data_IF_334677404664
#
_entry.id   IF_334677404664
#
_cell.length_a   1.000
_cell.length_b   1.000
_cell.length_c   1.000
_cell.angle_alpha   90.00
_cell.angle_beta   90.00
_cell.angle_gamma   90.00
#
_symmetry.space_group_name_H-M   'P 1'
#
loop_
_entity.id
_entity.type
_entity.pdbx_description
1 polymer ?
#
# COMPACT_ATOMS: atom_id res chain seq x y z
N UNK A 1 9.90 20.91 9.76
CA UNK A 1 11.01 19.98 10.39
C UNK A 1 9.51 18.64 9.74
N UNK A 2 8.53 19.08 9.84
CA UNK A 2 7.03 17.87 10.01
C UNK A 2 7.08 17.85 8.11
N UNK A 3 7.11 18.83 7.19
CA UNK A 3 6.77 18.92 5.58
C UNK A 3 8.00 17.96 5.46
N UNK A 4 9.63 18.16 5.60
CA UNK A 4 10.39 16.94 5.04
C UNK A 4 10.14 15.55 5.75
N UNK A 5 9.87 15.62 6.64
CA UNK A 5 9.08 14.28 6.90
C UNK A 5 8.25 13.50 6.39
N UNK A 6 6.70 14.48 5.71
CA UNK A 6 5.90 13.53 4.77
C UNK A 6 5.96 13.90 3.31
N UNK A 7 7.29 14.53 3.11
CA UNK A 7 8.14 14.59 2.07
C UNK A 7 8.91 13.22 1.93
N UNK A 8 9.38 12.40 2.87
CA UNK A 8 10.67 11.45 2.95
C UNK A 8 9.20 10.23 2.70
N UNK A 9 8.66 10.20 3.34
CA UNK A 9 6.83 8.99 3.06
C UNK A 9 6.87 8.83 2.24
N UNK A 10 6.36 9.97 1.30
CA UNK A 10 6.01 10.26 0.23
C UNK A 10 6.84 9.48 -0.67
N UNK A 11 8.03 10.05 -0.53
CA UNK A 11 8.53 9.23 -1.32
C UNK A 11 9.62 8.08 -1.58
N UNK A 12 9.47 7.33 -0.16
CA UNK A 12 9.15 5.85 0.38
C UNK A 12 8.51 5.13 -0.39
N UNK A 13 7.17 5.48 -0.17
CA UNK A 13 5.69 4.61 -0.81
C UNK A 13 6.16 4.74 -2.09
N UNK A 14 6.53 5.84 -3.06
CA UNK A 14 6.44 5.63 -4.50
C UNK A 14 8.05 4.53 -4.72
N UNK A 15 9.52 4.44 -3.64
CA UNK A 15 9.99 3.33 -3.88
C UNK A 15 9.41 2.21 -3.89
N UNK A 16 8.69 2.00 -2.87
CA UNK A 16 8.07 0.95 -2.64
C UNK A 16 6.99 0.52 -3.69
N UNK A 17 6.24 1.12 -4.51
CA UNK A 17 5.84 0.52 -5.49
C UNK A 17 5.93 0.41 -6.73
N UNK A 18 7.85 1.04 -6.78
CA UNK A 18 8.14 0.38 -8.07
C UNK A 18 9.15 -0.47 -7.72
N UNK A 19 9.86 -0.64 -6.86
CA UNK A 19 11.15 -1.43 -6.26
C UNK A 19 12.41 -0.43 -6.64
N UNK A 20 11.90 1.04 -7.53
CA UNK A 20 13.04 1.64 -7.92
C UNK A 20 13.20 3.22 -6.81
N UNK A 21 14.60 2.80 -6.64
CA UNK A 21 15.06 4.05 -5.86
C UNK A 21 16.16 5.15 -6.65
N UNK A 22 16.40 4.42 -8.00
CA UNK A 22 16.39 5.90 -9.02
C UNK A 22 15.49 7.07 -9.69
N UNK A 23 15.96 7.94 -9.42
CA UNK A 23 14.70 8.87 -9.68
C UNK A 23 14.52 9.21 -11.55
N UNK A 24 15.60 8.39 -12.42
CA UNK A 24 16.16 8.67 -14.02
C UNK A 24 14.65 7.53 -14.04
N UNK A 25 14.54 6.12 -13.25
CA UNK A 25 13.69 4.90 -13.70
C UNK A 25 12.34 5.49 -12.67
N UNK A 26 12.17 6.13 -11.99
CA UNK A 26 10.67 6.62 -11.25
C UNK A 26 10.18 7.86 -11.22
N UNK A 27 9.19 8.07 -12.34
CA UNK A 27 8.59 9.63 -12.42
C UNK A 27 8.18 10.39 -11.25
N UNK A 28 7.20 9.37 -10.53
CA UNK A 28 6.73 10.10 -9.03
C UNK A 28 8.14 10.27 -7.74
N UNK A 29 8.79 9.58 -7.54
CA UNK A 29 10.13 9.95 -6.96
C UNK A 29 10.80 10.59 -7.21
N UNK A 30 11.10 11.32 -8.99
CA UNK A 30 11.92 12.17 -8.69
C UNK A 30 10.96 13.50 -9.18
N UNK A 31 9.26 13.73 -9.04
CA UNK A 31 8.44 14.45 -9.06
C UNK A 31 8.65 15.24 -7.34
N UNK A 32 8.96 13.73 -6.29
CA UNK A 32 8.75 14.10 -4.62
C UNK A 32 9.74 14.87 -4.83
N UNK A 33 11.37 14.34 -4.98
CA UNK A 33 12.76 15.12 -4.66
C UNK A 33 12.76 16.42 -5.24
N UNK A 34 11.88 16.48 -6.42
CA UNK A 34 11.69 17.81 -7.20
C UNK A 34 11.09 18.90 -5.91
N UNK A 35 9.67 18.60 -5.17
CA UNK A 35 9.15 19.54 -4.34
C UNK A 35 10.29 19.27 -3.27
N UNK A 36 10.65 18.38 -2.59
CA UNK A 36 11.70 18.34 -1.55
C UNK A 36 12.42 19.54 -1.76
N UNK A 37 13.14 19.40 -3.11
CA UNK A 37 14.09 21.14 -3.02
C UNK A 37 13.73 22.38 -3.27
N UNK A 38 12.21 21.92 -3.77
CA UNK A 38 11.46 23.19 -3.63
C UNK A 38 11.09 24.10 -2.19
N UNK A 39 10.82 23.21 -1.17
CA UNK A 39 11.28 23.53 0.42
C UNK A 39 12.43 23.50 0.97
N UNK A 40 13.72 23.32 0.10
CA UNK A 40 14.65 23.58 1.03
C UNK A 40 14.86 22.24 1.67
N UNK A 41 14.76 21.03 1.33
CA UNK A 41 15.20 20.07 1.95
C UNK A 41 16.80 20.12 1.67
N UNK A 42 17.67 19.76 2.56
CA UNK A 42 19.57 20.02 1.92
C UNK A 42 19.25 18.23 1.06
N UNK A 43 19.84 18.52 0.03
CA UNK A 43 20.12 17.63 -1.37
C UNK A 43 21.14 16.37 -0.49
N UNK A 44 21.98 16.83 0.42
CA UNK A 44 22.74 15.31 1.69
C UNK A 44 21.42 14.80 2.40
N UNK A 45 20.37 15.12 2.90
CA UNK A 45 19.72 14.33 3.10
C UNK A 45 18.49 13.52 2.12
N UNK A 46 18.22 13.73 1.08
CA UNK A 46 17.41 13.15 0.21
C UNK A 46 18.52 12.15 -0.49
N UNK A 47 19.67 12.20 -0.63
CA UNK A 47 20.72 10.69 -1.09
C UNK A 47 20.80 10.10 0.13
N UNK A 48 21.33 10.63 1.44
CA UNK A 48 21.60 9.26 2.56
C UNK A 48 19.96 8.31 2.92
N UNK A 49 18.89 9.33 2.42
CA UNK A 49 17.67 8.75 2.52
C UNK A 49 17.61 7.38 1.51
N UNK A 50 17.70 8.07 0.02
CA UNK A 50 18.10 6.95 -1.05
C UNK A 50 18.76 5.84 -0.70
N UNK A 51 20.14 6.20 -0.44
CA UNK A 51 21.49 5.17 -0.12
C UNK A 51 20.79 4.19 0.76
N UNK A 52 19.62 4.77 1.82
CA UNK A 52 19.51 3.88 2.95
C UNK A 52 18.11 2.72 2.37
N UNK A 53 17.10 3.27 1.63
CA UNK A 53 16.69 2.76 0.51
C UNK A 53 16.92 1.63 -0.01
N UNK A 54 18.09 2.53 -0.98
CA UNK A 54 18.55 0.78 -1.92
C UNK A 54 19.71 -0.03 -0.99
N UNK A 55 20.51 0.08 0.36
CA UNK A 55 20.42 -0.79 1.12
C UNK A 55 19.77 -1.70 1.59
N UNK A 56 18.45 -1.10 2.34
CA UNK A 56 17.09 -2.00 2.67
C UNK A 56 17.28 -3.25 1.67
N UNK A 57 17.34 -3.34 0.33
CA UNK A 57 16.80 -4.18 -0.35
C UNK A 57 17.14 -5.99 -0.26
N UNK A 58 18.65 -5.82 0.45
CA UNK A 58 18.85 -7.07 1.02
C UNK A 58 18.87 -7.91 2.20
N UNK A 59 18.38 -6.92 3.32
CA UNK A 59 18.18 -7.82 4.56
C UNK A 59 16.90 -7.85 5.22
N UNK A 60 15.83 -6.99 5.07
CA UNK A 60 14.63 -6.76 4.91
C UNK A 60 13.71 -7.84 4.98
N UNK A 61 12.93 -8.10 6.11
CA UNK A 61 11.79 -9.00 6.31
C UNK A 61 10.24 -8.52 6.06
N UNK A 62 9.98 -8.83 5.11
CA UNK A 62 7.97 -7.90 4.96
C UNK A 62 7.45 -8.85 5.80
N UNK A 63 6.38 -8.23 6.42
CA UNK A 63 5.27 -8.64 6.60
C UNK A 63 4.05 -7.66 7.03
N UNK A 64 3.06 -8.27 7.85
CA UNK A 64 1.52 -7.42 8.15
C UNK A 64 1.94 -7.60 10.44
N UNK A 65 1.57 -6.21 10.39
CA UNK A 65 0.83 -6.20 11.72
C UNK A 65 -0.16 -5.55 12.13
N UNK A 66 -1.19 -6.62 12.56
CA UNK A 66 -2.66 -6.36 12.63
C UNK A 66 -2.75 -5.18 13.94
N UNK A 67 -3.60 -3.76 13.43
CA UNK A 67 -3.76 -2.76 14.74
C UNK A 67 -5.78 -2.87 14.74
N UNK A 68 -5.81 -2.71 16.35
CA UNK A 68 -7.53 -2.73 16.71
C UNK A 68 -7.16 -1.12 16.73
N UNK A 69 -8.65 -0.60 16.82
CA UNK A 69 -9.26 0.72 17.53
C UNK A 69 -10.49 0.56 17.58
N UNK A 70 -11.24 1.80 17.98
CA UNK A 70 -12.50 2.06 18.08
C UNK A 70 -13.62 1.41 16.91
N UNK A 71 -14.46 0.65 17.81
CA UNK A 71 -15.92 0.65 17.13
C UNK A 71 -15.57 -0.38 16.11
N UNK A 72 -15.16 -1.27 16.53
CA UNK A 72 -14.82 -2.86 15.56
C UNK A 72 -13.80 -2.84 14.28
N UNK A 73 -13.13 -0.86 14.39
CA UNK A 73 -11.50 -0.85 13.39
C UNK A 73 -10.70 -1.63 13.57
N UNK A 74 -10.15 -2.43 12.72
CA UNK A 74 -9.04 -3.25 12.00
C UNK A 74 -8.46 -2.74 11.09
N UNK A 75 -7.36 -2.59 11.31
CA UNK A 75 -6.14 -2.50 10.23
C UNK A 75 -4.83 -3.53 10.20
N UNK A 76 -4.66 -3.90 9.15
CA UNK A 76 -3.39 -4.57 8.22
C UNK A 76 -2.10 -3.58 8.20
N UNK A 77 -1.44 -3.74 8.81
CA UNK A 77 0.09 -2.58 8.11
C UNK A 77 1.03 -3.43 8.00
N UNK A 78 1.46 -3.19 6.37
CA UNK A 78 2.07 -3.87 5.80
C UNK A 78 3.68 -2.68 6.22
N UNK A 79 4.57 -3.68 6.50
CA UNK A 79 6.28 -3.39 7.04
C UNK A 79 7.22 -4.06 6.20
N UNK A 80 7.91 -3.38 5.85
CA UNK A 80 9.56 -4.03 5.50
C UNK A 80 10.30 -3.57 6.28
N UNK A 81 11.20 -4.24 7.25
CA UNK A 81 12.20 -3.73 8.29
C UNK A 81 13.34 -5.00 8.28
N UNK A 82 14.45 -4.44 8.51
CA UNK A 82 15.43 -5.64 9.36
C UNK A 82 15.46 -5.91 10.80
N UNK A 83 14.65 -4.70 11.54
CA UNK A 83 14.99 -5.14 13.00
C UNK A 83 13.08 -5.07 13.42
N UNK A 84 12.19 -6.59 13.18
CA UNK A 84 10.84 -6.62 13.52
C UNK A 84 10.90 -6.28 15.10
N UNK A 85 11.36 -6.81 15.86
CA UNK A 85 11.35 -6.11 17.34
C UNK A 85 11.33 -4.67 17.92
N UNK A 86 12.36 -4.16 16.86
CA UNK A 86 12.71 -2.24 17.43
C UNK A 86 10.66 -1.86 16.48
N UNK A 87 10.54 -2.11 15.06
CA UNK A 87 9.28 -2.01 15.26
C UNK A 87 8.03 -1.85 15.97
N UNK A 88 8.01 -3.32 16.70
CA UNK A 88 7.47 -3.50 17.41
C UNK A 88 7.10 -2.32 18.88
N UNK A 89 8.21 -2.31 19.00
CA UNK A 89 8.23 -1.34 20.25
C UNK A 89 8.35 0.10 19.91
N UNK A 90 8.47 0.71 18.82
CA UNK A 90 7.82 2.24 18.08
C UNK A 90 6.68 2.10 17.73
N UNK A 91 5.98 1.09 17.20
CA UNK A 91 4.59 0.89 17.14
C UNK A 91 3.66 1.33 18.70
N UNK A 92 4.12 0.58 19.72
CA UNK A 92 3.43 0.64 20.57
C UNK A 92 3.49 2.07 21.12
N UNK A 93 4.43 2.35 21.13
CA UNK A 93 5.25 3.91 21.42
C UNK A 93 4.02 4.84 20.61
N UNK A 94 4.39 4.04 19.47
CA UNK A 94 3.63 5.28 18.97
C UNK A 94 1.75 5.51 19.02
N UNK A 95 1.35 4.39 19.54
CA UNK A 95 0.15 4.10 19.79
C UNK A 95 -0.12 4.56 20.99
N UNK A 96 0.53 4.71 22.50
CA UNK A 96 0.10 4.85 23.51
C UNK A 96 -0.82 5.81 23.67
N UNK A 97 -0.59 7.23 22.95
CA UNK A 97 -1.87 8.26 23.46
C UNK A 97 -2.66 7.61 22.18
N UNK A 98 -3.19 6.80 21.30
CA UNK A 98 -4.43 7.08 20.72
C UNK A 98 -5.55 5.51 21.35
N UNK A 99 -6.08 5.56 20.70
CA UNK A 99 -7.14 3.89 20.74
C UNK A 99 -7.11 3.33 20.23
N UNK A 100 -5.92 3.15 19.80
CA UNK A 100 -4.86 1.80 18.97
C UNK A 100 -4.29 0.94 19.40
N UNK A 101 -4.44 -0.31 19.67
CA UNK A 101 -3.53 -1.57 19.62
C UNK A 101 -2.80 -2.18 18.52
N UNK A 102 -1.84 -2.09 19.07
CA UNK A 102 -1.60 -4.00 18.08
C UNK A 102 -1.64 -5.37 19.01
N UNK A 103 -2.28 -5.63 18.01
CA UNK A 103 -2.31 -7.34 18.30
C UNK A 103 -1.73 -8.34 18.12
N UNK A 104 -1.56 -9.04 18.80
CA UNK A 104 -0.46 -10.77 18.32
C UNK A 104 -1.60 -11.51 17.74
N UNK A 105 -2.69 -11.58 17.92
CA UNK A 105 -3.61 -12.68 17.54
C UNK A 105 -4.31 -12.93 16.21
N UNK A 106 -3.63 -13.87 15.07
CA UNK A 106 -3.60 -14.32 14.53
C UNK A 106 -5.07 -14.37 13.38
N UNK A 107 -5.87 -13.00 13.04
CA UNK A 107 -6.98 -12.77 12.56
C UNK A 107 -6.88 -12.14 11.02
N UNK A 108 -5.78 -12.78 10.42
CA UNK A 108 -5.64 -12.96 9.32
C UNK A 108 -7.05 -13.67 8.69
N UNK A 109 -7.97 -14.00 9.35
CA UNK A 109 -8.93 -14.64 9.22
C UNK A 109 -9.92 -13.30 8.43
N UNK A 110 -9.72 -12.17 9.04
CA UNK A 110 -10.74 -11.25 8.57
C UNK A 110 -10.45 -10.26 7.27
N UNK A 111 -9.47 -10.71 6.88
CA UNK A 111 -8.94 -10.04 5.27
C UNK A 111 -8.54 -11.37 4.62
N UNK A 112 -8.82 -11.09 3.00
CA UNK A 112 -8.41 -11.95 2.16
C UNK A 112 -7.31 -11.51 1.58
N UNK A 113 -5.85 -12.08 1.62
CA UNK A 113 -4.28 -11.92 1.29
C UNK A 113 -4.95 -12.27 -0.69
N UNK A 114 -4.65 -11.11 -1.45
CA UNK A 114 -4.87 -11.57 -2.88
C UNK A 114 -3.93 -10.76 -3.98
N UNK A 115 -3.43 -11.14 -4.89
CA UNK A 115 -2.76 -10.36 -6.16
C UNK A 115 -3.84 -9.66 -6.60
N UNK A 116 -2.94 -8.60 -7.24
CA UNK A 116 -3.69 -7.57 -7.84
C UNK A 116 -3.18 -7.23 -8.58
N UNK A 117 -4.18 -6.73 -10.14
CA UNK A 117 -3.46 -6.46 -10.96
C UNK A 117 -4.24 -5.66 -11.58
N UNK A 118 -4.14 -4.21 -12.10
CA UNK A 118 -4.88 -2.91 -12.63
C UNK A 118 -4.44 -2.76 -13.76
N UNK A 119 -5.08 -3.16 -15.08
CA UNK A 119 -4.93 -2.80 -16.13
C UNK A 119 -5.73 -1.37 -16.73
N UNK A 120 -5.59 -1.26 -18.30
CA UNK A 120 -6.12 0.13 -19.43
C UNK A 120 -7.16 -1.04 -19.84
N UNK A 121 -9.04 -0.29 -19.70
CA UNK A 121 -9.83 -1.60 -20.14
C UNK A 121 -9.41 -1.57 -21.77
N UNK A 122 -9.68 -3.27 -21.39
CA UNK A 122 -9.56 -3.92 -22.75
C UNK A 122 -10.76 -4.60 -23.31
N UNK A 123 -11.82 -3.95 -24.30
CA UNK A 123 -12.69 -4.39 -24.61
C UNK A 123 -13.78 -4.53 -23.61
N UNK A 124 -15.02 -5.39 -23.17
CA UNK A 124 -15.82 -5.53 -22.79
C UNK A 124 -15.76 -6.49 -21.26
N UNK A 125 -16.73 -6.39 -20.39
CA UNK A 125 -16.29 -7.15 -18.70
C UNK A 125 -16.70 -8.47 -19.21
N UNK A 126 -17.47 -9.03 -19.82
CA UNK A 126 -17.55 -10.36 -20.34
C UNK A 126 -16.67 -11.10 -20.89
N UNK A 127 -15.74 -10.23 -21.76
CA UNK A 127 -14.36 -10.76 -22.39
C UNK A 127 -13.34 -10.57 -21.39
N UNK A 128 -13.21 -9.64 -20.32
CA UNK A 128 -12.28 -10.06 -19.36
C UNK A 128 -12.76 -10.95 -18.53
N UNK A 129 -14.02 -11.11 -18.39
CA UNK A 129 -13.59 -12.80 -17.59
C UNK A 129 -13.78 -13.83 -17.96
N UNK A 130 -13.56 -13.96 -19.07
CA UNK A 130 -13.15 -15.43 -19.86
C UNK A 130 -11.57 -15.31 -19.98
N UNK A 131 -10.81 -13.84 -20.01
CA UNK A 131 -9.53 -13.61 -19.88
C UNK A 131 -9.19 -14.04 -18.51
N UNK A 132 -9.71 -13.71 -17.44
CA UNK A 132 -9.56 -13.77 -16.30
C UNK A 132 -9.29 -14.93 -16.15
N UNK A 133 -10.24 -16.17 -16.69
CA UNK A 133 -10.27 -17.49 -16.33
C UNK A 133 -9.19 -18.32 -17.37
N UNK A 134 -8.28 -17.69 -18.11
CA UNK A 134 -7.24 -18.56 -19.10
C UNK A 134 -6.46 -18.32 -18.30
N UNK A 135 -6.30 -16.58 -17.67
CA UNK A 135 -4.68 -16.35 -17.00
C UNK A 135 -4.95 -17.19 -15.83
N UNK A 136 -6.05 -17.43 -14.82
CA UNK A 136 -5.72 -17.70 -13.64
C UNK A 136 -5.84 -16.76 -12.81
N UNK A 137 -7.14 -15.76 -12.98
CA UNK A 137 -7.29 -14.78 -11.96
C UNK A 137 -8.69 -15.57 -11.87
N UNK A 138 -8.64 -14.73 -10.39
CA UNK A 138 -10.26 -15.40 -9.84
C UNK A 138 -11.14 -14.84 -9.47
N UNK A 139 -11.12 -13.49 -10.13
CA UNK A 139 -12.17 -12.48 -10.21
C UNK A 139 -11.44 -10.76 -11.27
N UNK A 140 -12.21 -10.66 -11.83
CA UNK A 140 -12.43 -9.25 -12.18
C UNK A 140 -13.27 -8.63 -12.16
N UNK A 141 -12.78 -7.29 -11.80
CA UNK A 141 -13.99 -6.00 -11.67
C UNK A 141 -13.94 -4.81 -12.49
N UNK A 142 -14.60 -3.86 -13.17
CA UNK A 142 -14.62 -2.79 -13.98
C UNK A 142 -14.86 -1.65 -12.79
N UNK A 143 -13.99 -1.23 -12.65
CA UNK A 143 -14.04 0.51 -12.12
C UNK A 143 -13.41 1.39 -12.72
N UNK A 144 -13.67 2.35 -12.27
CA UNK A 144 -13.59 3.85 -13.16
C UNK A 144 -12.47 5.24 -11.91
N UNK A 145 -11.63 5.68 -12.59
CA UNK A 145 -10.40 6.69 -11.80
C UNK A 145 -10.43 7.47 -13.08
N UNK A 146 -10.94 9.22 -12.20
CA UNK A 146 -10.78 10.23 -12.91
C UNK A 146 -11.24 9.96 -14.56
N UNK A 147 -12.65 10.08 -14.64
CA UNK A 147 -13.67 9.56 -16.20
C UNK A 147 -12.82 8.56 -17.17
N UNK A 148 -11.65 7.41 -16.67
CA UNK A 148 -11.05 6.73 -16.96
C UNK A 148 -11.58 5.38 -16.55
N UNK A 149 -12.00 4.67 -17.69
CA UNK A 149 -11.99 2.99 -16.71
C UNK A 149 -11.00 1.87 -17.26
N UNK A 150 -10.73 1.16 -16.14
CA UNK A 150 -10.18 -0.04 -15.82
C UNK A 150 -10.51 -1.24 -15.21
N UNK A 151 -9.79 -2.45 -15.97
CA UNK A 151 -10.18 -3.47 -15.16
C UNK A 151 -9.18 -3.87 -14.24
N UNK A 152 -9.86 -4.34 -12.85
CA UNK A 152 -8.67 -4.71 -11.53
C UNK A 152 -9.34 -6.30 -11.79
N UNK A 153 -7.83 -7.38 -12.24
CA UNK A 153 -8.02 -8.74 -12.07
C UNK A 153 -7.82 -9.34 -10.45
N UNK A 154 -8.13 -9.73 -9.94
CA UNK A 154 -7.40 -10.92 -8.50
C UNK A 154 -7.20 -11.69 -8.44
N UNK A 155 -6.42 -12.68 -7.98
CA UNK A 155 -5.82 -13.59 -8.07
C UNK A 155 -5.31 -14.16 -6.66
N UNK A 156 -5.03 -15.95 -6.62
CA UNK A 156 -3.91 -16.00 -5.25
C UNK A 156 -2.70 -15.45 -5.32
N UNK A 157 -2.10 -14.61 -4.25
CA UNK A 157 -1.16 -14.03 -4.65
C UNK A 157 0.87 -14.82 -5.02
N UNK A 158 0.61 -16.45 -4.78
CA UNK A 158 1.51 -17.03 -5.70
C UNK A 158 1.39 -17.05 -7.20
N UNK A 159 0.24 -16.74 -7.65
CA UNK A 159 0.59 -16.46 -9.33
C UNK A 159 0.51 -15.26 -9.65
N UNK A 160 0.51 -14.21 -8.95
CA UNK A 160 0.76 -13.07 -9.12
C UNK A 160 1.60 -12.58 -10.42
N UNK A 161 3.00 -13.04 -10.55
CA UNK A 161 3.83 -12.59 -11.76
C UNK A 161 3.36 -13.53 -12.51
N UNK A 162 2.38 -14.77 -12.85
CA UNK A 162 2.17 -15.40 -14.01
C UNK A 162 1.09 -14.79 -14.23
N UNK A 163 0.20 -14.21 -13.31
CA UNK A 163 -1.42 -13.94 -13.96
C UNK A 163 -0.93 -12.83 -15.34
N UNK A 164 -0.07 -11.91 -14.19
CA UNK A 164 0.45 -10.40 -15.00
C UNK A 164 1.21 -10.99 -16.47
N UNK A 165 1.91 -11.77 -16.67
CA UNK A 165 2.71 -12.19 -17.84
C UNK A 165 1.82 -12.73 -18.73
N UNK A 166 0.57 -13.18 -18.59
CA UNK A 166 -0.23 -13.65 -19.26
C UNK A 166 -0.95 -12.84 -19.80
N UNK A 167 -1.35 -11.80 -19.15
CA UNK A 167 -2.42 -10.61 -19.24
C UNK A 167 -1.54 -10.03 -20.42
N UNK A 168 -0.07 -9.78 -20.19
CA UNK A 168 0.77 -8.63 -20.99
C UNK A 168 0.88 -9.63 -22.48
N UNK A 169 0.82 -10.80 -22.38
CA UNK A 169 0.97 -11.95 -23.53
C UNK A 169 -0.71 -11.64 -24.31
N UNK A 170 -2.21 -11.48 -23.48
CA UNK A 170 -2.78 -10.82 -24.05
C UNK A 170 -2.79 -9.70 -24.90
N UNK A 171 -1.76 -8.73 -24.42
CA UNK A 171 -1.87 -7.15 -25.24
C UNK A 171 -2.64 -6.25 -24.24
N UNK A 172 -2.35 -6.77 -22.89
CA UNK A 172 -2.84 -5.83 -21.70
C UNK A 172 -1.88 -4.75 -21.24
N UNK A 173 -2.38 -3.41 -21.40
CA UNK A 173 -1.52 -2.90 -20.45
C UNK A 173 -1.50 -2.85 -19.09
N UNK A 174 -0.88 -2.88 -18.92
CA UNK A 174 -0.57 -3.34 -17.27
C UNK A 174 -0.15 -2.20 -16.42
N UNK A 175 -0.72 -1.81 -15.25
CA UNK A 175 -0.47 -0.50 -15.23
C UNK A 175 -0.07 -0.54 -13.62
N UNK A 176 -0.64 -1.72 -12.82
CA UNK A 176 0.19 -2.33 -11.34
C UNK A 176 -0.29 -3.62 -11.27
N UNK A 177 0.73 -4.12 -10.49
CA UNK A 177 0.92 -5.09 -9.74
C UNK A 177 1.15 -5.28 -8.33
N UNK A 178 0.27 -5.86 -7.61
CA UNK A 178 0.37 -5.87 -6.34
C UNK A 178 0.00 -6.49 -5.23
N UNK A 179 0.50 -7.31 -4.14
CA UNK A 179 -0.55 -8.03 -3.09
C UNK A 179 -1.20 -6.96 -2.16
N UNK A 180 -2.24 -7.23 -2.28
CA UNK A 180 -3.21 -6.49 -0.81
C UNK A 180 -4.16 -7.21 -0.27
N UNK A 181 -4.71 -6.78 0.81
CA UNK A 181 -5.63 -7.48 1.95
C UNK A 181 -6.80 -6.47 1.44
N UNK A 182 -7.89 -7.67 1.57
CA UNK A 182 -9.25 -6.81 1.16
C UNK A 182 -10.21 -7.35 2.70
N UNK A 183 -10.58 -6.25 3.40
CA UNK A 183 -10.98 -6.84 4.62
C UNK A 183 -12.50 -7.89 4.40
N UNK A 184 -13.16 -8.59 5.36
CA UNK A 184 -14.70 -9.47 4.78
C UNK A 184 -15.62 -8.28 5.23
N UNK A 185 -15.57 -7.52 5.89
CA UNK A 185 -16.60 -6.53 6.19
C UNK A 185 -16.00 -5.36 6.56
N UNK A 186 -17.24 -4.18 5.82
CA UNK A 186 -16.51 -2.96 6.03
C UNK A 186 -17.71 -2.56 7.39
N UNK A 187 -16.68 -1.43 8.07
CA UNK A 187 -17.69 -0.54 9.25
C UNK A 187 -17.99 0.69 8.52
N UNK A 188 -18.90 1.39 9.18
CA UNK A 188 -19.34 2.74 9.18
C UNK A 188 -18.79 3.56 10.58
N UNK A 189 -18.19 5.16 10.52
CA UNK A 189 -17.71 5.03 12.24
C UNK A 189 -18.04 6.86 12.11
N UNK A 190 -18.48 6.53 13.08
CA UNK A 190 -18.55 8.78 13.38
C UNK A 190 -17.60 9.53 13.04
N UNK A 191 -18.57 10.61 13.04
CA UNK A 191 -17.13 11.64 13.06
C UNK A 191 -15.58 11.93 14.25
N UNK A 192 -16.28 11.34 15.59
CA UNK A 192 -15.19 11.14 16.78
C UNK A 192 -14.56 9.89 16.40
N UNK A 193 -14.91 8.89 15.87
CA UNK A 193 -14.39 7.64 15.62
C UNK A 193 -13.45 7.94 14.72
N UNK A 194 -13.63 8.76 13.11
CA UNK A 194 -13.01 9.15 12.15
C UNK A 194 -11.93 9.93 12.63
N UNK A 195 -12.42 10.71 13.59
CA UNK A 195 -11.05 11.34 14.31
C UNK A 195 -10.01 10.87 14.92
N UNK A 196 -10.53 9.74 15.44
CA UNK A 196 -9.65 8.73 16.57
C UNK A 196 -8.51 7.59 15.81
N UNK A 197 -9.54 7.46 14.71
CA UNK A 197 -8.21 6.73 13.62
C UNK A 197 -7.44 7.07 12.98
N UNK A 198 -7.97 8.21 12.17
CA UNK A 198 -7.09 9.57 11.16
C UNK A 198 -5.97 9.93 12.64
N UNK A 199 -5.82 10.01 13.50
CA UNK A 199 -4.43 9.96 14.41
C UNK A 199 -3.84 8.59 14.74
N UNK A 200 -4.65 7.12 14.83
CA UNK A 200 -4.09 6.34 14.45
C UNK A 200 -3.16 5.83 13.39
N UNK A 201 -3.83 6.18 11.85
CA UNK A 201 -3.16 6.24 10.76
C UNK A 201 -2.31 7.05 10.61
N UNK A 202 -2.25 8.10 10.81
CA UNK A 202 -1.14 9.28 11.32
C UNK A 202 -0.17 8.94 11.64
N UNK A 203 -0.02 8.20 12.65
CA UNK A 203 1.13 7.73 13.69
C UNK A 203 1.62 6.64 13.28
N UNK A 204 0.71 5.78 12.45
CA UNK A 204 1.40 4.69 12.39
C UNK A 204 2.28 4.82 10.79
N UNK A 205 1.29 5.55 9.53
CA UNK A 205 2.46 6.00 8.71
C UNK A 205 3.39 6.78 8.67
N UNK A 206 3.45 7.62 9.88
CA UNK A 206 4.82 7.78 10.07
C UNK A 206 5.85 6.89 10.43
N UNK A 207 5.73 5.73 10.36
CA UNK A 207 7.05 5.17 10.58
C UNK A 207 7.74 4.29 9.39
N UNK A 208 8.89 4.78 9.28
CA UNK A 208 9.60 4.77 8.12
C UNK A 208 9.79 2.90 7.27
N UNK A 209 9.53 2.41 8.62
CA UNK A 209 9.54 0.92 7.81
C UNK A 209 7.47 0.41 7.16
N UNK A 210 7.01 1.34 7.00
CA UNK A 210 5.61 1.14 7.05
C UNK A 210 5.41 1.60 5.44
N UNK A 211 4.71 0.60 4.86
CA UNK A 211 4.48 0.99 3.93
C UNK A 211 2.99 1.24 2.90
N UNK A 212 1.67 0.28 3.66
CA UNK A 212 0.43 0.42 3.53
C UNK A 212 0.07 0.00 4.73
N UNK A 213 -1.21 0.37 4.86
CA UNK A 213 -2.54 0.10 5.89
C UNK A 213 -3.42 -0.23 5.09
N UNK A 214 -3.93 -1.37 5.41
CA UNK A 214 -5.15 -1.67 4.74
C UNK A 214 -5.98 -2.13 6.47
N UNK A 215 -7.35 -1.34 5.50
CA UNK A 215 -8.41 -1.18 7.00
C UNK A 215 -9.83 -1.54 6.64
N UNK A 216 -10.64 -2.15 7.41
CA UNK A 216 -11.79 -1.99 7.27
C UNK A 216 -13.28 -1.04 7.31
N UNK A 217 -12.61 0.54 6.98
CA UNK A 217 -13.28 1.15 7.23
C UNK A 217 -13.94 1.78 5.96
N UNK A 218 -15.73 2.03 5.76
CA UNK A 218 -16.09 2.52 4.12
C UNK A 218 -15.39 3.60 4.27
N UNK A 219 -14.57 3.75 3.13
CA UNK A 219 -13.98 4.99 2.57
C UNK A 219 -15.30 5.60 1.62
N UNK A 220 -16.09 6.81 1.92
CA UNK A 220 -15.98 6.95 0.79
C UNK A 220 -15.10 7.37 -0.40
N UNK A 221 -15.51 6.38 -1.32
CA UNK A 221 -14.13 6.90 -2.48
C UNK A 221 -14.36 7.92 -2.75
N UNK A 222 -13.31 9.18 -2.41
CA UNK A 222 -12.98 10.09 -2.85
C UNK A 222 -12.98 10.17 -4.57
N UNK A 223 -14.24 10.44 -4.83
CA UNK A 223 -14.57 10.42 -6.28
C UNK A 223 -13.42 11.61 -6.77
#
# INVERSE_FOLDING_TARGET
MVVFYKLKLKMQIAIQETGITRPSHNIKLAKLIEQAKKVNMPVASINTFLEKMEARKNKNRTGVIEIHGPSGYVALVRYTTDNVKALMTLLHTKLKKTCGKVTEDSMKSMFTHVGNIIVEKKGDLEHAMENAINVGAEDVEEFEDNDVKYFQFKCEPKLLNKVRSLLEDLEYSVLSVEEIYIPHTMIELSDLELKAVSQIRNRILSIEDVSHIYDNIEQEIIH
#
